data_IF_718686528611
#
_entry.id   IF_718686528611
#
_cell.length_a   1.000
_cell.length_b   1.000
_cell.length_c   1.000
_cell.angle_alpha   90.00
_cell.angle_beta   90.00
_cell.angle_gamma   90.00
#
_symmetry.space_group_name_H-M   'P 1'
#
loop_
_entity.id
_entity.type
_entity.pdbx_description
1 polymer ?
#
# COMPACT_ATOMS: atom_id res chain seq x y z
N UNK A 1 -16.71 22.00 66.46
CA UNK A 1 -16.03 22.69 65.49
C UNK A 1 -15.89 21.06 64.95
N UNK A 2 -16.33 20.43 63.68
CA UNK A 2 -16.17 21.56 61.89
C UNK A 2 -17.35 21.26 61.27
N UNK A 3 -17.99 21.91 60.43
CA UNK A 3 -18.52 21.23 58.81
C UNK A 3 -17.63 21.36 58.00
N UNK A 4 -18.13 20.19 57.05
CA UNK A 4 -18.17 20.36 55.89
C UNK A 4 -18.92 19.69 54.89
N UNK A 5 -19.72 19.97 54.68
CA UNK A 5 -20.07 19.40 53.63
C UNK A 5 -18.87 19.92 51.90
N UNK A 6 -19.32 18.52 51.07
CA UNK A 6 -18.68 19.65 49.39
C UNK A 6 -19.67 18.24 48.59
N UNK A 7 -20.63 18.94 48.33
CA UNK A 7 -20.89 18.09 46.70
C UNK A 7 -20.75 18.31 45.59
N UNK A 8 -19.99 17.45 44.47
CA UNK A 8 -19.13 17.91 43.51
C UNK A 8 -19.39 16.79 42.71
N UNK A 9 -20.46 16.51 41.63
CA UNK A 9 -20.76 17.25 40.68
C UNK A 9 -20.09 16.11 39.22
N UNK A 10 -21.11 15.75 38.63
CA UNK A 10 -21.19 14.74 37.39
C UNK A 10 -19.71 14.94 36.50
N UNK A 11 -19.01 13.89 36.21
CA UNK A 11 -18.34 14.26 34.87
C UNK A 11 -19.10 12.75 33.98
N UNK A 12 -19.54 12.62 32.84
CA UNK A 12 -20.31 12.10 31.69
C UNK A 12 -18.98 12.54 30.53
N UNK A 13 -18.18 11.73 30.94
CA UNK A 13 -17.44 10.43 30.27
C UNK A 13 -18.04 10.14 28.93
N UNK A 14 -18.19 10.92 27.77
CA UNK A 14 -19.13 10.64 26.75
C UNK A 14 -17.37 9.80 26.24
N UNK A 15 -17.33 8.53 25.28
CA UNK A 15 -16.78 7.80 24.86
C UNK A 15 -16.91 8.57 23.23
N UNK A 16 -16.22 9.29 22.88
CA UNK A 16 -15.98 9.58 21.51
C UNK A 16 -15.21 8.29 20.45
N UNK A 17 -16.57 7.95 19.99
CA UNK A 17 -15.82 6.99 19.40
C UNK A 17 -14.94 7.61 18.10
N UNK A 18 -13.57 6.98 18.60
CA UNK A 18 -12.26 7.67 17.76
C UNK A 18 -12.61 6.84 16.49
N UNK A 19 -13.17 7.64 15.50
CA UNK A 19 -12.98 7.57 13.60
C UNK A 19 -11.52 6.66 13.64
N UNK A 20 -10.85 5.47 13.62
CA UNK A 20 -9.91 5.05 13.03
C UNK A 20 -9.97 5.86 11.94
N UNK A 21 -8.51 6.89 12.00
CA UNK A 21 -8.22 7.68 11.41
C UNK A 21 -7.62 6.59 10.90
N UNK A 22 -7.08 6.29 9.41
CA UNK A 22 -6.11 5.74 8.30
C UNK A 22 -4.84 6.39 8.73
N UNK A 23 -3.65 5.69 9.77
CA UNK A 23 -2.79 6.04 10.27
C UNK A 23 -1.66 5.40 8.85
N UNK A 24 -1.63 5.37 7.68
CA UNK A 24 -1.51 5.21 6.80
C UNK A 24 0.30 6.22 6.14
N UNK A 25 0.85 6.78 7.15
CA UNK A 25 1.72 7.41 6.99
C UNK A 25 2.55 6.84 8.44
N UNK A 26 3.23 6.00 7.62
CA UNK A 26 4.61 5.06 8.05
C UNK A 26 5.01 5.24 9.19
N UNK A 27 5.04 3.99 10.17
CA UNK A 27 5.85 3.75 10.85
C UNK A 27 7.14 3.89 10.89
N UNK A 28 7.93 5.05 10.94
CA UNK A 28 9.45 5.31 10.52
C UNK A 28 9.94 4.40 10.59
N UNK A 29 9.88 3.43 11.74
CA UNK A 29 10.74 1.76 11.13
C UNK A 29 10.60 0.99 9.88
N UNK A 30 9.50 1.32 9.30
CA UNK A 30 8.57 1.08 8.40
C UNK A 30 9.72 1.00 7.06
N UNK A 31 10.52 -0.20 6.33
CA UNK A 31 11.52 -0.71 5.32
C UNK A 31 10.47 -1.11 4.19
N UNK A 32 10.81 -0.10 2.90
CA UNK A 32 10.57 -1.06 1.69
C UNK A 32 11.13 -2.35 1.30
N UNK A 33 10.53 -3.16 0.80
CA UNK A 33 10.97 -4.48 0.33
C UNK A 33 10.64 -4.83 -0.72
N UNK A 34 11.42 -5.88 -1.67
CA UNK A 34 10.58 -6.43 -3.10
C UNK A 34 10.45 -7.77 -2.21
N UNK A 35 9.71 -8.25 -2.26
CA UNK A 35 9.00 -10.14 -2.19
C UNK A 35 9.80 -10.95 -3.35
N UNK A 36 10.92 -11.81 -3.24
CA UNK A 36 11.29 -12.33 -3.93
C UNK A 36 11.12 -13.75 -4.45
N UNK A 37 10.63 -14.40 -2.67
CA UNK A 37 10.47 -15.63 -2.60
C UNK A 37 9.08 -16.28 -1.86
N UNK A 38 8.04 -16.35 -1.89
CA UNK A 38 7.62 -17.07 -0.71
C UNK A 38 7.69 -18.41 -0.68
N UNK A 39 7.70 -19.22 0.57
CA UNK A 39 7.40 -20.61 0.70
C UNK A 39 6.60 -20.53 1.98
N UNK A 40 5.32 -20.76 1.67
CA UNK A 40 4.16 -21.51 1.90
C UNK A 40 3.70 -22.67 2.92
N UNK A 41 4.85 -24.01 2.51
CA UNK A 41 5.44 -24.82 3.42
C UNK A 41 6.14 -24.93 4.66
N UNK A 42 7.35 -23.71 4.18
CA UNK A 42 8.08 -23.42 5.46
C UNK A 42 8.10 -22.15 5.96
N UNK A 43 6.59 -21.45 5.72
CA UNK A 43 6.26 -20.42 6.09
C UNK A 43 7.43 -19.48 6.22
N UNK A 44 8.52 -19.16 4.97
CA UNK A 44 8.85 -18.25 5.13
C UNK A 44 8.98 -17.51 4.04
N UNK A 45 9.26 -16.19 3.94
CA UNK A 45 9.57 -15.46 2.58
C UNK A 45 10.47 -14.84 2.37
N UNK A 46 11.32 -14.61 1.48
CA UNK A 46 12.44 -14.37 0.96
C UNK A 46 12.72 -12.25 0.13
N UNK A 47 13.07 -11.65 1.41
CA UNK A 47 12.51 -10.23 0.59
C UNK A 47 14.06 -9.52 0.74
N UNK A 48 13.59 -8.78 -0.53
CA UNK A 48 15.34 -8.03 -1.05
C UNK A 48 14.85 -6.61 -0.64
N UNK A 49 15.82 -6.12 0.58
CA UNK A 49 15.42 -4.61 1.25
C UNK A 49 16.51 -4.08 0.02
N UNK A 50 15.80 -2.94 0.27
CA UNK A 50 17.42 -1.68 -0.41
C UNK A 50 17.33 -0.75 0.93
N UNK A 51 19.26 -1.51 1.35
CA UNK A 51 20.30 -0.49 2.11
C UNK A 51 20.53 0.35 1.07
N UNK A 52 20.95 1.14 2.08
CA UNK A 52 21.53 2.86 1.65
C UNK A 52 22.76 2.27 0.13
N UNK A 53 23.60 1.21 0.52
CA UNK A 53 24.86 1.35 -0.65
C UNK A 53 24.70 -0.34 -1.48
N UNK A 54 23.56 -1.22 -1.03
CA UNK A 54 23.51 -2.37 -1.66
C UNK A 54 22.10 -3.18 -1.31
N UNK A 55 21.63 -3.65 -2.33
CA UNK A 55 20.43 -4.73 -1.75
C UNK A 55 21.13 -5.91 -0.85
N UNK A 56 19.63 -5.85 0.21
CA UNK A 56 19.91 -7.13 1.30
C UNK A 56 18.99 -7.84 1.25
N UNK A 57 18.97 -9.52 0.51
CA UNK A 57 17.96 -10.41 0.56
C UNK A 57 18.06 -11.13 2.30
N UNK A 58 16.85 -10.97 2.81
CA UNK A 58 16.23 -11.55 3.89
C UNK A 58 15.16 -12.37 4.18
N UNK A 59 15.81 -13.39 4.25
CA UNK A 59 14.59 -14.39 4.73
C UNK A 59 14.17 -14.63 5.71
N UNK A 60 12.82 -14.30 5.90
CA UNK A 60 12.07 -13.72 7.44
C UNK A 60 11.04 -15.27 7.62
N UNK A 61 10.85 -15.43 8.70
CA UNK A 61 10.02 -16.45 9.49
C UNK A 61 8.51 -15.80 9.33
N UNK A 62 7.56 -16.39 8.60
CA UNK A 62 6.27 -15.99 8.38
C UNK A 62 5.20 -16.87 9.63
N UNK A 63 5.24 -15.90 10.68
CA UNK A 63 4.91 -16.58 11.87
C UNK A 63 3.42 -15.77 11.84
N UNK A 64 1.86 -16.47 12.76
CA UNK A 64 1.01 -15.71 13.12
C UNK A 64 0.87 -14.85 14.16
N UNK A 65 2.20 -14.16 14.55
CA UNK A 65 2.23 -12.88 15.68
C UNK A 65 2.84 -11.45 14.43
N UNK A 66 2.85 -12.05 13.26
CA UNK A 66 2.88 -10.74 12.14
C UNK A 66 2.02 -10.67 11.52
N UNK A 67 1.37 -9.06 11.47
CA UNK A 67 0.16 -8.95 11.08
C UNK A 67 0.67 -8.59 9.65
N UNK A 68 -0.11 -9.30 8.96
CA UNK A 68 -0.55 -9.31 7.56
C UNK A 68 -1.52 -8.32 6.26
N UNK A 69 -1.23 -7.23 6.29
CA UNK A 69 -1.98 -6.29 5.75
C UNK A 69 -2.37 -6.44 3.77
N UNK A 70 -3.29 -5.80 3.26
CA UNK A 70 -3.53 -5.66 2.13
C UNK A 70 -2.91 -4.28 1.80
N UNK A 71 -3.36 -3.59 0.94
CA UNK A 71 -3.00 -2.27 0.29
C UNK A 71 -3.58 -1.39 1.07
N UNK A 72 -4.93 -2.08 1.26
CA UNK A 72 -5.94 -0.87 2.03
C UNK A 72 -6.01 -1.11 3.60
N UNK A 73 -4.74 -2.10 4.01
CA UNK A 73 -4.38 -1.89 5.78
C UNK A 73 -5.35 -2.61 6.38
N UNK A 74 -5.99 -3.06 5.58
CA UNK A 74 -6.86 -4.30 6.06
C UNK A 74 -6.21 -5.77 6.35
N UNK A 75 -6.37 -6.05 7.77
CA UNK A 75 -6.09 -7.77 7.78
C UNK A 75 -6.54 -8.71 6.99
N UNK A 76 -5.08 -9.47 6.63
CA UNK A 76 -5.32 -10.28 5.64
C UNK A 76 -4.22 -11.61 5.60
N UNK A 77 -4.34 -12.47 4.90
CA UNK A 77 -4.09 -14.01 4.64
C UNK A 77 -2.17 -13.62 3.98
N UNK A 78 -1.77 -14.49 4.68
CA UNK A 78 -0.47 -15.02 3.77
C UNK A 78 0.11 -14.97 2.52
N UNK A 79 -1.05 -15.44 1.89
CA UNK A 79 -1.30 -16.19 0.00
C UNK A 79 -1.52 -14.81 -0.27
N UNK A 80 -1.59 -13.60 -0.29
CA UNK A 80 -1.85 -12.48 -0.58
C UNK A 80 -0.39 -11.96 -1.08
N UNK A 81 0.64 -12.07 -0.55
CA UNK A 81 1.79 -12.17 -1.06
C UNK A 81 2.34 -12.84 -1.86
N UNK A 82 2.84 -12.21 -3.07
CA UNK A 82 3.71 -13.13 -4.23
C UNK A 82 4.95 -12.56 -4.62
N UNK A 83 5.77 -13.21 -4.94
CA UNK A 83 7.18 -13.00 -5.41
C UNK A 83 6.88 -11.63 -6.55
N UNK A 84 7.84 -10.60 -6.33
CA UNK A 84 7.78 -9.07 -7.44
C UNK A 84 6.77 -8.24 -6.64
N UNK A 85 5.71 -8.56 -5.53
CA UNK A 85 5.50 -7.70 -4.42
C UNK A 85 6.31 -6.77 -4.02
N UNK A 86 5.50 -5.65 -3.87
CA UNK A 86 6.41 -4.44 -3.12
C UNK A 86 5.83 -4.19 -2.03
N UNK A 87 6.58 -4.24 -0.51
CA UNK A 87 5.85 -4.45 0.89
C UNK A 87 6.79 -3.49 1.66
N UNK A 88 5.81 -2.96 2.77
CA UNK A 88 6.50 -2.62 3.75
C UNK A 88 6.73 -2.87 5.12
N UNK A 89 7.96 -3.35 5.18
CA UNK A 89 8.26 -4.30 6.79
C UNK A 89 8.58 -3.14 8.25
N UNK A 90 7.47 -3.43 8.87
CA UNK A 90 8.06 -2.95 10.07
C UNK A 90 8.93 -3.90 11.10
N UNK A 91 10.09 -3.53 11.53
CA UNK A 91 10.65 -4.21 12.62
C UNK A 91 10.67 -3.92 14.33
N UNK A 92 10.19 -4.46 15.16
CA UNK A 92 10.49 -4.40 16.36
C UNK A 92 11.46 -5.54 17.19
N UNK A 93 12.66 -4.81 17.84
CA UNK A 93 13.17 -5.53 18.32
C UNK A 93 13.79 -6.89 17.81
N UNK A 94 14.39 -6.31 16.61
CA UNK A 94 14.91 -7.37 15.50
C UNK A 94 14.21 -8.38 14.74
N UNK A 95 12.95 -8.55 15.38
CA UNK A 95 11.57 -8.99 14.45
C UNK A 95 10.80 -7.99 13.55
N UNK A 96 10.38 -8.88 12.47
CA UNK A 96 9.34 -8.33 12.00
C UNK A 96 7.78 -8.72 12.43
N UNK A 97 6.94 -7.58 12.64
CA UNK A 97 5.80 -7.54 13.28
C UNK A 97 4.75 -7.09 12.74
N UNK A 98 5.29 -6.24 11.44
CA UNK A 98 4.27 -6.19 10.50
C UNK A 98 4.65 -6.32 8.84
N UNK A 99 3.64 -6.71 8.24
CA UNK A 99 4.10 -7.10 6.53
C UNK A 99 3.00 -6.67 5.80
N UNK A 100 3.25 -5.53 5.01
CA UNK A 100 2.12 -4.40 4.72
C UNK A 100 2.47 -4.57 3.17
N UNK A 101 1.29 -4.52 1.93
CA UNK A 101 1.57 -4.41 0.42
C UNK A 101 1.51 -2.55 0.06
N UNK A 102 2.64 -2.92 -0.30
CA UNK A 102 2.86 -0.99 -0.96
C UNK A 102 2.46 -0.62 -2.17
N UNK A 103 1.35 -1.27 -2.58
CA UNK A 103 0.37 -0.70 -4.01
C UNK A 103 -0.20 0.05 -3.83
N UNK A 104 -0.85 1.37 -4.47
CA UNK A 104 -1.63 2.06 -4.17
C UNK A 104 -2.42 2.41 -5.31
N UNK A 105 -3.73 2.51 -5.47
CA UNK A 105 -4.42 2.71 -6.15
C UNK A 105 -4.60 4.02 -6.45
N UNK A 106 -4.53 3.82 -8.38
CA UNK A 106 -4.84 5.34 -8.95
C UNK A 106 -4.68 5.79 -10.01
N UNK A 107 -5.01 7.04 -10.44
CA UNK A 107 -5.88 6.74 -11.87
C UNK A 107 -5.24 7.73 -12.57
N UNK A 108 -4.81 7.01 -13.77
CA UNK A 108 -4.07 8.14 -15.29
C UNK A 108 -4.68 9.42 -15.62
N UNK A 109 -4.08 10.11 -15.31
CA UNK A 109 -4.77 11.26 -15.45
C UNK A 109 -3.32 11.57 -17.15
N UNK A 110 -2.36 11.41 -16.68
CA UNK A 110 -1.52 11.42 -18.05
C UNK A 110 0.01 11.06 -18.07
N UNK A 111 0.04 10.35 -19.14
CA UNK A 111 1.45 9.39 -19.16
C UNK A 111 2.22 10.44 -20.27
N UNK A 112 3.23 10.24 -20.35
CA UNK A 112 4.67 11.23 -21.07
C UNK A 112 5.93 10.31 -20.99
N UNK A 113 5.47 9.30 -22.35
CA UNK A 113 6.62 8.39 -22.05
C UNK A 113 7.68 8.85 -22.65
N UNK A 114 8.01 9.61 -23.17
CA UNK A 114 8.89 10.11 -24.09
C UNK A 114 9.77 11.19 -22.68
N UNK A 115 9.19 12.23 -21.67
CA UNK A 115 9.48 12.15 -20.44
C UNK A 115 9.80 11.68 -19.43
N UNK A 116 9.36 10.10 -19.39
CA UNK A 116 9.29 9.44 -18.78
C UNK A 116 8.60 9.74 -17.12
N UNK A 117 7.91 10.60 -17.40
CA UNK A 117 6.43 10.80 -16.37
C UNK A 117 5.09 10.20 -16.62
N UNK A 118 4.22 9.95 -15.25
CA UNK A 118 3.07 9.84 -15.10
C UNK A 118 2.60 10.51 -13.98
N UNK A 119 1.34 11.34 -14.53
CA UNK A 119 0.94 12.17 -13.45
C UNK A 119 -0.73 10.89 -13.40
N UNK A 120 -1.13 11.17 -12.27
CA UNK A 120 -1.96 9.94 -11.24
C UNK A 120 -3.19 10.74 -10.59
N UNK A 121 -4.03 10.49 -10.57
CA UNK A 121 -5.08 10.58 -9.44
C UNK A 121 -5.30 9.65 -8.16
N UNK A 122 -4.86 10.00 -7.26
CA UNK A 122 -4.94 8.99 -5.95
C UNK A 122 -5.52 9.44 -5.01
N UNK A 123 -5.59 8.54 -3.73
CA UNK A 123 -5.84 9.02 -2.37
C UNK A 123 -4.69 9.45 -1.53
N UNK A 124 -4.34 10.38 -0.98
CA UNK A 124 -3.60 10.99 -0.07
C UNK A 124 -4.50 11.53 1.56
N UNK A 125 -4.09 10.95 2.27
CA UNK A 125 -4.83 11.14 3.67
C UNK A 125 -6.17 11.44 3.68
N UNK A 126 -7.09 10.67 2.25
CA UNK A 126 -8.46 10.72 2.81
C UNK A 126 -8.66 11.58 1.54
N UNK A 127 -7.86 12.37 0.93
CA UNK A 127 -8.03 13.47 -0.46
C UNK A 127 -7.75 12.77 -1.28
N UNK A 128 -8.42 13.14 -2.45
CA UNK A 128 -8.14 13.00 -3.84
C UNK A 128 -6.97 14.18 -4.37
N UNK A 129 -5.47 13.56 -4.37
CA UNK A 129 -4.70 14.03 -4.88
C UNK A 129 -4.20 13.81 -6.15
N UNK A 130 -3.76 15.01 -6.88
CA UNK A 130 -2.91 14.77 -8.49
C UNK A 130 -1.66 15.08 -8.34
N UNK A 131 -0.42 13.51 -8.68
CA UNK A 131 0.48 14.04 -8.13
C UNK A 131 1.51 13.09 -9.43
N UNK A 132 2.48 13.79 -9.49
CA UNK A 132 3.54 13.46 -10.69
C UNK A 132 4.42 13.05 -10.82
N UNK A 133 4.79 11.77 -11.19
CA UNK A 133 5.75 10.80 -10.96
C UNK A 133 7.05 11.06 -12.03
N UNK A 134 8.05 10.13 -11.75
CA UNK A 134 9.02 9.93 -12.82
C UNK A 134 8.72 8.56 -12.76
N UNK A 135 8.74 8.01 -14.11
CA UNK A 135 9.16 6.57 -14.43
C UNK A 135 10.26 5.94 -13.86
N UNK A 136 10.94 4.88 -13.19
CA UNK A 136 11.53 4.18 -13.06
C UNK A 136 12.38 3.75 -14.65
N UNK A 137 13.64 3.73 -14.76
CA UNK A 137 13.54 2.73 -16.25
C UNK A 137 13.83 1.68 -16.52
N UNK A 138 13.55 0.58 -15.78
CA UNK A 138 13.36 -0.33 -15.00
C UNK A 138 11.81 -1.15 -14.74
N UNK A 139 11.26 0.01 -14.94
CA UNK A 139 9.12 -0.20 -14.56
C UNK A 139 8.64 -1.11 -15.22
N UNK A 140 7.90 -2.13 -13.87
CA UNK A 140 7.29 -3.34 -14.50
C UNK A 140 5.81 -2.48 -14.91
N UNK A 141 5.37 -2.88 -16.06
CA UNK A 141 4.02 -2.84 -16.96
C UNK A 141 3.73 -3.56 -16.44
N UNK A 142 2.08 -4.33 -15.94
CA UNK A 142 1.01 -5.18 -16.28
C UNK A 142 -0.01 -4.93 -16.43
N UNK A 143 -0.74 -5.84 -17.36
CA UNK A 143 -2.11 -6.10 -17.80
C UNK A 143 -3.12 -6.28 -16.39
N UNK A 144 -4.12 -6.26 -16.94
CA UNK A 144 -5.17 -6.29 -15.92
C UNK A 144 -4.84 -7.77 -15.10
N UNK A 145 -4.39 -9.19 -16.23
CA UNK A 145 -4.43 -10.28 -15.55
C UNK A 145 -2.68 -10.64 -15.43
N UNK A 146 -2.16 -9.82 -14.77
CA UNK A 146 -0.90 -9.88 -14.05
C UNK A 146 0.52 -9.66 -14.72
N UNK A 147 -0.10 -10.10 -16.06
CA UNK A 147 1.11 -10.18 -17.35
C UNK A 147 2.28 -9.00 -17.49
N UNK A 148 3.42 -9.32 -17.88
CA UNK A 148 3.57 -8.23 -18.34
C UNK A 148 3.53 -7.80 -19.59
N UNK A 149 3.68 -6.39 -20.03
CA UNK A 149 3.10 -5.38 -21.21
C UNK A 149 3.72 -4.20 -21.02
N UNK A 150 3.52 -3.73 -22.39
CA UNK A 150 3.92 -2.47 -22.87
C UNK A 150 3.46 -1.03 -22.15
N UNK A 151 4.20 0.01 -21.91
CA UNK A 151 3.41 1.04 -21.59
C UNK A 151 2.34 1.57 -22.39
N UNK A 152 2.52 1.29 -23.48
CA UNK A 152 1.21 1.48 -24.66
C UNK A 152 0.29 1.40 -24.04
N UNK A 153 -0.33 0.16 -23.34
CA UNK A 153 -1.42 -0.07 -22.91
C UNK A 153 -1.88 0.70 -21.85
N UNK A 154 -1.60 1.63 -21.47
CA UNK A 154 -1.61 2.88 -19.79
C UNK A 154 -2.45 3.62 -21.03
N UNK A 155 -3.29 4.33 -20.58
CA UNK A 155 -3.87 5.30 -21.06
C UNK A 155 -4.11 6.85 -20.06
N UNK A 156 -4.58 7.59 -20.44
CA UNK A 156 -5.48 8.86 -19.38
C UNK A 156 -7.09 7.97 -19.26
N UNK A 157 -7.49 8.17 -17.62
CA UNK A 157 -8.78 7.53 -17.86
C UNK A 157 -8.46 5.97 -17.10
N UNK A 158 -7.56 5.24 -17.13
CA UNK A 158 -7.50 3.71 -16.42
C UNK A 158 -7.32 3.79 -15.38
N UNK A 159 -7.83 3.17 -14.34
CA UNK A 159 -7.25 2.88 -13.10
C UNK A 159 -6.24 2.02 -12.88
N UNK A 160 -5.45 1.88 -12.03
CA UNK A 160 -4.07 1.33 -12.04
C UNK A 160 -3.98 1.10 -10.30
N UNK A 161 -2.89 -0.05 -10.37
CA UNK A 161 -1.89 0.11 -8.94
C UNK A 161 -0.71 0.46 -9.15
N UNK A 162 -0.58 1.23 -8.61
CA UNK A 162 1.27 1.89 -9.00
C UNK A 162 1.80 1.14 -7.43
N UNK A 163 3.51 1.14 -7.48
CA UNK A 163 4.22 0.93 -6.52
C UNK A 163 5.10 2.27 -6.98
N UNK A 164 4.93 2.88 -5.55
CA UNK A 164 6.26 3.99 -5.63
C UNK A 164 7.48 3.94 -4.70
N UNK A 165 8.38 3.94 -5.15
CA UNK A 165 9.76 3.99 -4.89
C UNK A 165 10.66 4.82 -4.78
N UNK A 166 10.75 5.71 -4.06
CA UNK A 166 11.86 7.07 -3.92
C UNK A 166 11.64 8.06 -4.85
N UNK A 167 10.48 8.23 -5.11
CA UNK A 167 9.12 9.15 -5.90
C UNK A 167 9.62 8.45 -7.32
N UNK A 168 9.54 7.39 -7.32
CA UNK A 168 9.55 7.08 -9.08
C UNK A 168 8.11 5.91 -8.63
N UNK A 169 7.99 5.85 -10.20
CA UNK A 169 6.78 4.46 -10.09
C UNK A 169 7.58 3.48 -10.67
N UNK A 170 7.91 2.31 -10.03
CA UNK A 170 8.39 0.89 -10.30
C UNK A 170 7.53 0.17 -10.46
N UNK A 171 6.40 0.20 -10.74
CA UNK A 171 5.48 -0.97 -11.03
C UNK A 171 3.87 -0.24 -11.47
N UNK A 172 3.83 -0.77 -12.75
CA UNK A 172 2.20 -0.08 -12.87
C UNK A 172 1.48 -1.31 -13.81
N UNK A 173 -0.03 -1.74 -12.71
CA UNK A 173 -0.69 -2.43 -13.01
C UNK A 173 -2.13 -2.06 -13.58
N UNK A 174 -2.41 -2.84 -14.50
CA UNK A 174 -4.16 -1.85 -15.19
C UNK A 174 -4.87 -2.94 -13.94
N UNK A 175 -5.88 -2.13 -13.47
CA UNK A 175 -6.94 -2.45 -13.10
C UNK A 175 -8.02 -2.26 -13.79
N UNK A 176 -8.66 -3.98 -14.11
CA UNK A 176 -9.83 -3.51 -14.96
C UNK A 176 -11.25 -3.50 -13.89
N UNK A 177 -11.15 -2.45 -12.95
CA UNK A 177 -12.84 -2.31 -12.36
C UNK A 177 -13.83 -2.17 -12.79
N UNK A 178 -14.23 -3.11 -13.60
CA UNK A 178 -15.61 -3.50 -14.66
C UNK A 178 -16.28 -2.20 -14.17
N UNK A 179 -16.39 -1.29 -15.64
CA UNK A 179 -17.55 -0.41 -15.06
C UNK A 179 -19.09 -0.31 -14.31
N UNK A 180 -18.96 -0.42 -13.83
CA UNK A 180 -20.54 -0.78 -12.69
C UNK A 180 -21.43 -0.43 -14.04
N UNK A 181 -21.56 -2.08 -14.44
CA UNK A 181 -23.07 -1.05 -15.53
C UNK A 181 -24.05 -0.64 -15.48
N UNK A 182 -23.94 0.49 -16.10
CA UNK A 182 -25.10 1.16 -15.55
C UNK A 182 -26.36 0.66 -16.61
N UNK A 183 -27.64 -0.45 -15.92
CA UNK A 183 -28.21 -0.71 -16.77
C UNK A 183 -29.07 0.38 -17.82
N UNK A 184 -29.49 -0.31 -19.27
CA UNK A 184 -29.51 0.83 -20.34
C UNK A 184 -31.04 1.16 -19.08
N UNK A 185 -31.08 2.47 -19.68
CA UNK A 185 -32.55 2.87 -19.35
C UNK A 185 -33.37 2.79 -19.98
N UNK A 186 -34.32 1.90 -20.09
CA UNK A 186 -35.53 1.59 -20.59
C UNK A 186 -35.88 2.67 -21.21
N UNK A 187 -36.70 3.18 -22.91
CA UNK A 187 -37.17 4.22 -22.94
C UNK A 187 -39.17 3.48 -23.27
#
# INVERSE_FOLDING_TARGET
MMRTMIFTLLALVGFMSLAVADQDKTDPKAKEAKIIKVDPKAKTATVKLKAADKDVEKTIKLAEEIEYLDNTGKVANIDIFTAGDMVFLVESDGQITKLKKNDKEAKISKIDTKKHTATVKMKAEGKDVEKTFKLAEDIEYMDSTGKVANAEIFTSGDNVMIVECENEITKMKRCDKSPTATPPKGN
#
